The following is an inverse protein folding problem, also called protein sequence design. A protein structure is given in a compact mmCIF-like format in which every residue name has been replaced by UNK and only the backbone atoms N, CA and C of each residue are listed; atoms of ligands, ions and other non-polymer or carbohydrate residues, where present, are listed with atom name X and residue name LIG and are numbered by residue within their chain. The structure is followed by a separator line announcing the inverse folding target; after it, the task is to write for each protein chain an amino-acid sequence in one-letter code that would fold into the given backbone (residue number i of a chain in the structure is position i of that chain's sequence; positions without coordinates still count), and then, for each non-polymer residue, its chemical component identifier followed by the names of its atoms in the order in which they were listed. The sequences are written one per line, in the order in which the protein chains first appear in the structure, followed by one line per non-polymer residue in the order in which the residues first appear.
data_IF_363450973651
#
_entry.id   IF_363450973651
#
_cell.length_a   1.000
_cell.length_b   1.000
_cell.length_c   1.000
_cell.angle_alpha   90.00
_cell.angle_beta   90.00
_cell.angle_gamma   90.00
#
_symmetry.space_group_name_H-M   'P 1'
#
loop_
_entity.id
_entity.type
_entity.pdbx_description
1 polymer ?
#
# COMPACT_ATOMS: atom_id res chain seq x y z
N UNK A 1 -10.13 4.11 12.87
CA UNK A 1 -10.00 3.77 14.66
C UNK A 1 -8.39 3.50 14.72
N UNK A 2 -8.45 4.64 16.16
CA UNK A 2 -7.03 4.43 16.21
C UNK A 2 -6.57 3.42 16.64
N UNK A 3 -5.30 2.67 15.99
CA UNK A 3 -4.59 1.25 16.36
C UNK A 3 -3.76 0.83 14.62
N UNK A 4 -3.82 -0.91 14.28
CA UNK A 4 -3.22 -1.16 12.92
C UNK A 4 -3.71 -0.73 11.76
N UNK A 5 -4.59 0.29 11.73
CA UNK A 5 -4.75 1.14 10.50
C UNK A 5 -3.93 2.29 10.41
N UNK A 6 -3.23 2.76 11.64
CA UNK A 6 -2.01 3.70 11.23
C UNK A 6 -0.63 3.26 10.76
N UNK A 7 -0.52 2.14 11.03
CA UNK A 7 0.87 1.56 10.22
C UNK A 7 0.89 1.27 8.91
N UNK A 8 -0.59 0.69 8.51
CA UNK A 8 -0.80 0.16 6.89
C UNK A 8 -0.24 1.80 6.28
N UNK A 9 -1.33 2.69 7.06
CA UNK A 9 -0.79 4.24 6.18
C UNK A 9 0.43 4.91 6.13
N UNK A 10 1.69 4.71 7.26
CA UNK A 10 2.70 4.84 7.02
C UNK A 10 3.32 3.50 6.16
N UNK A 11 3.40 2.65 5.99
CA UNK A 11 3.61 1.57 4.78
C UNK A 11 3.02 2.27 3.70
N UNK A 12 2.06 2.13 3.59
CA UNK A 12 2.08 3.10 1.92
C UNK A 12 2.69 4.39 1.86
N UNK A 13 2.33 5.29 2.85
CA UNK A 13 3.18 7.06 2.58
C UNK A 13 4.77 6.17 2.59
N UNK A 14 5.80 5.16 3.22
CA UNK A 14 6.80 5.14 3.19
C UNK A 14 7.47 4.64 1.71
N UNK A 15 6.38 4.02 1.25
CA UNK A 15 6.79 2.97 0.03
C UNK A 15 6.91 4.26 -0.72
N UNK A 16 6.36 5.47 -0.81
CA UNK A 16 5.83 6.59 -1.70
C UNK A 16 4.52 6.47 -2.47
N UNK A 17 3.58 5.15 -2.33
CA UNK A 17 2.45 4.60 -2.97
C UNK A 17 1.19 5.53 -2.70
N UNK A 18 1.65 6.71 -1.31
CA UNK A 18 0.16 6.99 -1.62
C UNK A 18 1.09 8.49 -0.35
N UNK A 19 0.24 8.93 -0.15
CA UNK A 19 0.20 10.04 0.98
C UNK A 19 -0.82 9.80 2.17
N UNK A 20 -0.07 10.54 3.37
CA UNK A 20 -0.70 10.49 5.20
C UNK A 20 -1.26 11.49 5.16
N UNK A 21 -2.53 11.75 5.87
CA UNK A 21 -2.94 13.39 6.08
C UNK A 21 -3.41 12.86 7.42
N UNK A 22 -3.01 14.11 8.51
CA UNK A 22 -3.67 14.28 9.77
C UNK A 22 -4.61 14.96 9.79
N UNK A 23 -5.18 15.84 8.89
CA UNK A 23 -6.73 16.19 8.66
C UNK A 23 -7.57 15.64 7.69
N UNK A 24 -8.30 15.40 7.98
CA UNK A 24 -9.24 14.53 7.32
C UNK A 24 -10.06 15.64 6.06
N UNK A 25 -9.66 16.88 6.24
CA UNK A 25 -10.61 17.79 5.77
C UNK A 25 -9.97 18.04 4.46
N UNK A 26 -8.73 18.02 4.37
CA UNK A 26 -7.64 17.98 3.67
C UNK A 26 -7.77 17.10 2.62
N UNK A 27 -8.12 15.88 2.55
CA UNK A 27 -8.39 14.84 2.05
C UNK A 27 -8.96 15.17 0.47
N UNK A 28 -9.54 15.56 0.28
CA UNK A 28 -10.19 16.44 -1.15
C UNK A 28 -9.50 16.94 -1.95
N UNK A 29 -8.59 18.09 -0.86
CA UNK A 29 -8.31 19.21 -1.69
C UNK A 29 -6.33 18.46 -2.45
N UNK A 30 -5.93 17.60 -1.55
CA UNK A 30 -4.81 16.87 -1.40
C UNK A 30 -5.09 15.83 -2.61
N UNK A 31 -6.26 15.28 -3.00
CA UNK A 31 -6.57 14.42 -4.02
C UNK A 31 -6.78 15.29 -5.59
N UNK A 32 -7.20 16.18 -5.15
CA UNK A 32 -7.32 17.23 -6.54
C UNK A 32 -6.09 18.14 -7.01
N UNK A 33 -5.58 18.35 -5.94
CA UNK A 33 -3.75 18.39 -5.98
C UNK A 33 -2.94 17.52 -6.99
N UNK A 34 -2.95 15.88 -6.62
CA UNK A 34 -2.12 15.21 -7.07
C UNK A 34 -2.49 14.93 -8.41
N UNK A 35 -3.98 15.04 -8.96
CA UNK A 35 -4.42 14.78 -10.14
C UNK A 35 -4.08 16.15 -11.17
N UNK A 36 -3.55 17.56 -10.35
CA UNK A 36 -2.81 17.74 -11.35
C UNK A 36 -0.99 17.97 -11.98
N UNK A 37 -0.54 17.32 -10.43
CA UNK A 37 1.04 16.50 -10.99
C UNK A 37 1.17 14.90 -11.45
N UNK A 38 0.87 14.90 -12.87
CA UNK A 38 0.55 13.55 -13.25
C UNK A 38 2.11 12.75 -13.33
N UNK A 39 3.05 13.29 -13.12
CA UNK A 39 4.58 12.56 -12.89
C UNK A 39 4.38 11.93 -11.66
N UNK A 40 3.82 12.91 -10.65
CA UNK A 40 3.93 12.45 -9.13
C UNK A 40 2.82 10.88 -8.84
N UNK A 41 1.72 11.25 -9.93
CA UNK A 41 1.12 10.11 -9.63
C UNK A 41 1.12 8.85 -10.58
N UNK A 42 1.62 8.99 -11.65
CA UNK A 42 2.67 8.16 -12.18
C UNK A 42 3.97 6.82 -11.36
N UNK A 43 4.44 8.10 -10.31
CA UNK A 43 5.57 7.74 -9.85
C UNK A 43 4.76 6.87 -8.47
N UNK A 44 3.50 7.29 -7.74
CA UNK A 44 2.59 6.58 -6.98
C UNK A 44 2.25 5.15 -7.79
N UNK A 45 2.58 5.31 -8.44
CA UNK A 45 1.39 4.09 -9.47
C UNK A 45 2.51 2.72 -9.12
N UNK A 46 3.62 3.34 -9.87
CA UNK A 46 4.34 2.45 -10.13
C UNK A 46 5.06 2.24 -8.89
N UNK A 47 4.96 3.13 -7.59
CA UNK A 47 5.79 2.33 -6.31
C UNK A 47 4.64 1.24 -5.75
N UNK A 48 3.31 1.45 -6.09
CA UNK A 48 2.26 1.34 -5.47
C UNK A 48 2.29 -0.82 -6.29
N UNK A 49 2.78 -0.83 -7.65
CA UNK A 49 2.57 -1.86 -8.20
C UNK A 49 4.02 -2.87 -7.49
N UNK A 50 5.13 -2.18 -7.09
CA UNK A 50 6.30 -3.00 -6.65
C UNK A 50 6.16 -3.60 -5.48
N UNK A 51 5.14 -2.81 -4.40
CA UNK A 51 4.62 -3.19 -3.03
C UNK A 51 3.91 -4.12 -3.47
N UNK A 52 2.34 -4.01 -3.99
CA UNK A 52 2.00 -5.15 -4.33
C UNK A 52 2.31 -6.38 -4.46
N UNK A 53 1.40 -7.40 -3.92
CA UNK A 53 1.55 -8.67 -3.25
C UNK A 53 1.06 -9.50 -4.24
N UNK A 54 0.08 -9.33 -5.32
CA UNK A 54 -1.47 -10.05 -5.79
C UNK A 54 -1.35 -11.75 -5.76
N UNK A 55 -0.64 -12.33 -5.57
CA UNK A 55 0.00 -13.84 -4.94
C UNK A 55 0.18 -13.71 -3.59
N UNK A 56 0.28 -13.20 -2.64
CA UNK A 56 0.38 -13.64 -1.63
C UNK A 56 -0.27 -14.53 -0.77
N UNK A 57 -1.63 -15.14 -0.93
CA UNK A 57 -1.94 -15.81 -0.31
C UNK A 57 -1.88 -17.34 -1.00
N UNK A 58 -1.69 -17.38 -2.14
CA UNK A 58 -0.74 -18.67 -3.20
C UNK A 58 0.73 -18.92 -2.83
N UNK A 59 1.29 -17.66 -2.74
CA UNK A 59 2.58 -17.59 -2.31
C UNK A 59 2.74 -18.64 -1.09
N UNK A 60 1.95 -18.02 0.04
CA UNK A 60 1.98 -18.34 1.46
C UNK A 60 1.57 -19.91 1.22
N UNK A 61 0.52 -20.03 0.32
CA UNK A 61 -0.32 -21.24 0.51
C UNK A 61 1.02 -22.55 -0.03
N UNK A 62 1.55 -22.64 -0.74
CA UNK A 62 2.55 -22.93 -1.46
C UNK A 62 3.85 -23.40 -0.89
N UNK A 63 3.80 -22.11 0.22
CA UNK A 63 4.98 -22.37 1.24
C UNK A 63 4.84 -24.09 1.87
N UNK A 64 3.82 -23.05 2.83
CA UNK A 64 3.18 -24.44 4.00
C UNK A 64 3.37 -25.70 3.75
N UNK A 65 2.50 -25.66 2.28
CA UNK A 65 2.76 -27.66 1.62
C UNK A 65 3.86 -27.79 1.51
N UNK A 66 4.59 -26.92 1.19
CA UNK A 66 6.29 -27.53 0.54
C UNK A 66 7.10 -28.12 2.02
N UNK A 67 6.10 -27.04 3.23
CA UNK A 67 6.95 -27.56 4.52
C UNK A 67 6.39 -28.19 5.49
N UNK A 68 5.37 -28.53 4.98
CA UNK A 68 4.27 -29.20 6.04
C UNK A 68 4.97 -30.82 6.41
N UNK A 69 5.68 -31.64 7.44
CA UNK A 69 5.81 -32.79 8.10
C UNK A 69 4.98 -33.38 7.05
N UNK A 70 5.98 -34.50 7.18
CA UNK A 70 5.45 -35.96 6.25
C UNK A 70 4.39 -36.64 7.80
N UNK A 71 3.24 -37.21 7.59
CA UNK A 71 3.03 -37.83 8.81
C UNK A 71 3.37 -39.16 8.99
#
# INVERSE_FOLDING_TARGET
MPGQEEWNADVVAGYGAGVQLRIPEMAALTALYLLTQPDRLNNMRQRAQVVGRPRAALDVTEYILANLPAR
#
